data_IF_347032281142
#
_entry.id   IF_347032281142
#
_cell.length_a   1.000
_cell.length_b   1.000
_cell.length_c   1.000
_cell.angle_alpha   90.00
_cell.angle_beta   90.00
_cell.angle_gamma   90.00
#
_symmetry.space_group_name_H-M   'P 1'
#
loop_
_entity.id
_entity.type
_entity.pdbx_description
1 polymer ?
#
# COMPACT_ATOMS: atom_id res chain seq x y z
N UNK A 1 -4.71 3.52 7.47
CA UNK A 1 -5.03 2.29 6.52
C UNK A 1 -3.57 1.91 5.70
N UNK A 2 -3.19 3.06 5.68
CA UNK A 2 -1.32 2.59 5.15
C UNK A 2 -0.72 1.67 6.45
N UNK A 3 -0.71 1.59 7.45
CA UNK A 3 0.33 1.01 8.27
C UNK A 3 -0.31 -0.38 8.47
N UNK A 4 -1.77 -0.35 8.22
CA UNK A 4 -2.28 -2.34 8.18
C UNK A 4 -1.16 -2.72 6.76
N UNK A 5 -1.91 -1.60 5.67
CA UNK A 5 -1.46 -2.35 4.35
C UNK A 5 0.64 -2.59 4.33
N UNK A 6 1.00 -1.78 5.11
CA UNK A 6 2.57 -1.96 4.67
C UNK A 6 3.05 -3.19 6.22
N UNK A 7 2.51 -3.63 6.86
CA UNK A 7 2.55 -4.79 7.95
C UNK A 7 2.10 -5.84 6.79
N UNK A 8 1.04 -5.55 6.27
CA UNK A 8 0.81 -6.78 5.57
C UNK A 8 1.72 -7.19 4.05
N UNK A 9 2.17 -6.19 3.16
CA UNK A 9 3.02 -6.34 2.37
C UNK A 9 4.51 -6.86 3.02
N UNK A 10 4.94 -6.23 4.18
CA UNK A 10 6.30 -7.15 5.03
C UNK A 10 5.87 -8.38 5.12
N UNK A 11 4.62 -8.68 5.58
CA UNK A 11 4.39 -10.30 6.27
C UNK A 11 4.71 -11.08 4.56
N UNK A 12 4.41 -11.09 4.01
CA UNK A 12 3.73 -11.44 2.67
C UNK A 12 5.25 -11.48 1.56
N UNK A 13 6.12 -9.89 1.48
CA UNK A 13 6.82 -9.67 0.64
C UNK A 13 8.56 -9.51 1.19
N UNK A 14 8.47 -9.63 2.39
CA UNK A 14 9.54 -8.99 2.71
C UNK A 14 9.62 -7.59 2.63
N UNK A 15 10.94 -7.32 2.80
CA UNK A 15 11.57 -6.01 1.94
C UNK A 15 11.78 -5.72 0.28
N UNK A 16 10.96 -6.32 -0.26
CA UNK A 16 11.21 -6.23 -1.53
C UNK A 16 10.22 -5.13 -2.45
N UNK A 17 9.46 -4.69 -1.63
CA UNK A 17 9.01 -3.44 -2.34
C UNK A 17 9.16 -2.20 -1.14
N UNK A 18 9.57 -1.30 -1.85
CA UNK A 18 9.95 0.26 -1.30
C UNK A 18 8.44 0.78 -0.73
N UNK A 19 7.84 1.23 0.28
CA UNK A 19 6.74 1.59 0.51
C UNK A 19 7.28 3.24 1.18
N UNK A 20 8.13 4.05 0.25
CA UNK A 20 8.48 5.33 0.36
C UNK A 20 6.98 5.80 0.74
N UNK A 21 6.77 7.28 0.47
CA UNK A 21 5.51 7.94 0.60
C UNK A 21 6.11 9.20 0.06
N UNK A 22 5.56 10.03 -1.24
CA UNK A 22 5.82 11.60 -1.39
C UNK A 22 5.27 12.23 -0.27
N UNK A 23 5.54 13.89 -0.39
CA UNK A 23 4.74 14.56 0.18
C UNK A 23 3.19 14.65 0.46
N UNK A 24 2.74 14.10 -0.52
CA UNK A 24 1.24 14.42 -0.66
C UNK A 24 0.65 13.11 0.02
N UNK A 25 1.56 12.20 0.24
CA UNK A 25 1.20 10.89 1.36
C UNK A 25 0.85 9.74 0.48
N UNK A 26 0.77 9.83 -1.06
CA UNK A 26 0.66 8.53 -2.09
C UNK A 26 2.29 7.53 -1.70
N UNK A 27 2.07 6.37 -2.01
CA UNK A 27 2.90 5.32 -2.48
C UNK A 27 3.71 6.09 -3.74
N UNK A 28 5.44 6.22 -3.45
CA UNK A 28 6.22 6.85 -4.49
C UNK A 28 6.17 5.71 -5.79
N UNK A 29 6.08 4.23 -5.80
CA UNK A 29 6.34 3.23 -6.69
C UNK A 29 4.79 3.10 -7.29
N UNK A 30 4.84 3.20 -8.39
CA UNK A 30 3.04 2.96 -8.76
C UNK A 30 2.67 1.02 -8.42
N UNK A 31 3.46 0.73 -8.53
CA UNK A 31 3.14 -0.85 -8.37
C UNK A 31 2.47 -1.04 -6.52
N UNK A 32 3.06 -0.14 -5.94
CA UNK A 32 3.04 -0.61 -4.47
C UNK A 32 1.55 0.44 -4.40
N UNK A 33 1.13 1.73 -5.12
CA UNK A 33 0.13 2.82 -5.25
C UNK A 33 -1.26 1.39 -5.37
N UNK A 34 -1.33 0.65 -6.79
CA UNK A 34 -2.06 -0.29 -7.42
C UNK A 34 -2.00 -1.33 -6.17
N UNK A 35 -1.17 -1.89 -5.47
CA UNK A 35 -0.93 -2.92 -4.61
C UNK A 35 -2.35 -2.27 -3.67
N UNK A 36 -1.87 -1.24 -3.24
CA UNK A 36 -2.43 -0.49 -1.99
C UNK A 36 -4.28 -0.38 -2.36
N UNK A 37 -5.08 -0.19 -3.59
CA UNK A 37 -5.83 0.20 -4.30
C UNK A 37 -6.60 -0.80 -4.04
N UNK A 38 -6.00 -2.41 -4.58
CA UNK A 38 -6.41 -3.80 -4.49
C UNK A 38 -6.88 -4.06 -3.03
N UNK A 39 -5.94 -3.92 -2.70
CA UNK A 39 -6.11 -4.35 -1.30
C UNK A 39 -7.23 -3.58 -0.16
N UNK A 40 -7.52 -2.32 -0.52
CA UNK A 40 -8.33 -1.93 0.24
C UNK A 40 -9.79 -1.96 -0.50
N UNK A 41 -9.60 -2.15 -2.37
CA UNK A 41 -10.85 -3.20 -2.35
C UNK A 41 -11.45 -4.27 -1.77
N UNK A 42 -10.33 -4.92 -2.08
CA UNK A 42 -10.72 -7.03 -1.65
C UNK A 42 -11.01 -6.45 0.43
N UNK A 43 -10.71 -5.83 0.51
CA UNK A 43 -11.54 -5.16 2.10
C UNK A 43 -12.91 -4.41 2.26
N UNK A 44 -13.41 -3.90 1.32
CA UNK A 44 -14.54 -3.02 1.06
C UNK A 44 -14.18 -1.30 1.68
N UNK A 45 -12.80 -0.95 1.53
CA UNK A 45 -12.37 -0.02 2.41
C UNK A 45 -12.85 1.20 1.07
N UNK A 46 -13.51 2.01 0.78
CA UNK A 46 -13.66 2.95 -0.26
C UNK A 46 -12.81 3.97 -0.26
N UNK A 47 -11.60 3.97 -0.89
CA UNK A 47 -11.01 4.82 -1.31
C UNK A 47 -11.58 5.69 -2.08
N UNK A 48 -12.58 7.00 -1.45
CA UNK A 48 -12.75 8.23 -1.56
C UNK A 48 -11.53 9.06 -1.91
#
# INVERSE_FOLDING_TARGET
MHKAFEIWVRQRYGNRYDLSRDQEGFYCREVVKRMFDVWCHCRGLNMV
#
